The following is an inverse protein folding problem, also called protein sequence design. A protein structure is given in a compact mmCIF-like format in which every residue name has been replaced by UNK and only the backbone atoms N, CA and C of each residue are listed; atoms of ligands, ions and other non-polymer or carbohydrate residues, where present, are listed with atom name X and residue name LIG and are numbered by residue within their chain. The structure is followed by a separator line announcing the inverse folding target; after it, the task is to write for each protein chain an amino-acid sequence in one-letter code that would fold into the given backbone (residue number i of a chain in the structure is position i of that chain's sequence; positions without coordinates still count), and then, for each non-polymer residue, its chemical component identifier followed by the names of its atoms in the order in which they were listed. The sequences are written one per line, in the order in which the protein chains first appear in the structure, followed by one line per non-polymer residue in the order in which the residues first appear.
data_IF_613858996311
#
_entry.id   IF_613858996311
#
_cell.length_a   1.000
_cell.length_b   1.000
_cell.length_c   1.000
_cell.angle_alpha   90.00
_cell.angle_beta   90.00
_cell.angle_gamma   90.00
#
_symmetry.space_group_name_H-M   'P 1'
#
loop_
_entity.id
_entity.type
_entity.pdbx_description
1 polymer ?
#
# COMPACT_ATOMS: atom_id res chain seq x y z
N UNK A 1 2.03 18.64 10.58
CA UNK A 1 1.96 17.38 10.47
C UNK A 1 2.39 16.69 9.00
N UNK A 2 2.33 17.05 7.91
CA UNK A 2 2.42 17.18 6.74
C UNK A 2 4.49 16.59 6.42
N UNK A 3 4.76 17.18 7.61
CA UNK A 3 6.48 16.98 7.68
C UNK A 3 6.80 15.65 8.10
N UNK A 4 5.87 14.64 8.56
CA UNK A 4 5.88 13.53 9.06
C UNK A 4 5.88 12.30 8.27
N UNK A 5 4.41 12.84 7.09
CA UNK A 5 4.21 11.93 5.89
C UNK A 5 5.69 11.99 4.96
N UNK A 6 6.10 13.45 4.58
CA UNK A 6 7.71 13.50 4.12
C UNK A 6 8.29 12.93 4.66
N UNK A 7 8.78 12.82 6.00
CA UNK A 7 9.70 11.91 6.17
C UNK A 7 9.95 10.61 6.17
N UNK A 8 9.23 10.10 6.02
CA UNK A 8 8.96 8.49 5.61
C UNK A 8 9.71 8.22 4.00
N UNK A 9 11.01 7.70 4.12
CA UNK A 9 11.99 7.70 2.84
C UNK A 9 10.88 6.94 1.36
N UNK A 10 10.94 7.22 0.61
CA UNK A 10 10.57 7.14 -0.84
C UNK A 10 10.05 5.91 -1.09
N UNK A 11 11.60 5.08 -1.34
CA UNK A 11 11.61 3.85 -1.66
C UNK A 11 11.02 3.00 -0.28
N UNK A 12 11.04 3.27 1.17
CA UNK A 12 10.09 2.86 2.17
C UNK A 12 8.07 2.63 1.67
N UNK A 13 8.33 3.70 1.73
CA UNK A 13 6.34 3.99 1.15
C UNK A 13 6.48 2.74 -0.37
N UNK A 14 7.46 3.06 -0.84
CA UNK A 14 7.43 2.57 -1.53
C UNK A 14 7.07 0.72 -1.63
N UNK A 15 8.39 0.12 -0.96
CA UNK A 15 8.42 -0.95 -0.66
C UNK A 15 7.50 -1.46 0.07
N UNK A 16 6.69 -0.78 0.89
CA UNK A 16 5.51 -1.36 1.84
C UNK A 16 4.12 -1.67 1.46
N UNK A 17 4.37 -0.42 0.23
CA UNK A 17 3.43 -0.84 -0.76
C UNK A 17 2.99 -1.67 -1.78
N UNK A 18 4.18 -1.98 -2.36
CA UNK A 18 4.39 -3.14 -3.19
C UNK A 18 3.90 -4.15 -2.82
N UNK A 19 5.20 -4.65 -0.98
CA UNK A 19 4.46 -5.62 -0.39
C UNK A 19 3.28 -6.13 -0.23
N UNK A 20 2.54 -4.76 0.27
CA UNK A 20 0.74 -5.18 0.53
C UNK A 20 0.03 -5.17 0.00
N UNK A 21 0.74 -4.99 -1.80
CA UNK A 21 0.08 -5.88 -2.95
C UNK A 21 0.43 -7.39 -3.44
N UNK A 22 1.78 -7.83 -2.71
CA UNK A 22 2.42 -8.79 -3.18
C UNK A 22 1.47 -9.65 -2.12
N UNK A 23 2.13 -9.29 -0.70
CA UNK A 23 1.42 -10.35 0.62
C UNK A 23 -0.09 -10.56 0.53
N UNK A 24 -1.27 -8.93 0.36
CA UNK A 24 -2.55 -9.09 0.67
C UNK A 24 -3.35 -10.26 0.06
N UNK A 25 -3.07 -10.81 -0.81
CA UNK A 25 -3.64 -11.91 -1.73
C UNK A 25 -3.47 -13.04 -0.80
N UNK A 26 -1.76 -13.39 -0.36
CA UNK A 26 -2.09 -14.12 0.66
C UNK A 26 -2.20 -14.30 2.12
N UNK A 27 -2.26 -13.12 2.25
CA UNK A 27 -2.93 -13.03 3.92
C UNK A 27 -4.49 -13.50 4.08
N UNK A 28 -5.34 -12.84 2.63
CA UNK A 28 -6.68 -13.19 2.47
C UNK A 28 -6.60 -15.28 2.57
N UNK A 29 -5.73 -15.53 1.99
CA UNK A 29 -5.68 -16.84 1.80
C UNK A 29 -5.46 -17.27 3.10
N UNK A 30 -4.55 -17.20 3.54
CA UNK A 30 -4.91 -17.82 4.94
C UNK A 30 -6.04 -17.69 6.04
N UNK A 31 -6.74 -16.29 5.88
CA UNK A 31 -7.42 -15.70 6.35
C UNK A 31 -8.56 -16.86 6.68
N UNK A 32 -9.09 -16.94 4.99
CA UNK A 32 -9.48 -17.82 4.54
C UNK A 32 -10.10 -19.11 4.99
N UNK A 33 -8.79 -20.29 4.79
CA UNK A 33 -8.14 -20.90 5.47
C UNK A 33 -8.30 -21.43 6.91
N UNK A 34 -8.15 -20.20 7.82
CA UNK A 34 -8.10 -20.36 8.94
C UNK A 34 -9.64 -20.10 9.87
N UNK A 35 -10.64 -19.30 9.02
CA UNK A 35 -11.47 -18.37 9.37
C UNK A 35 -12.94 -19.31 8.14
N UNK A 36 -14.06 -19.48 8.42
CA UNK A 36 -14.79 -19.34 7.22
C UNK A 36 -15.33 -18.26 6.59
N UNK A 37 -14.46 -17.26 6.16
CA UNK A 37 -14.90 -15.82 5.96
C UNK A 37 -15.51 -16.10 4.68
N UNK A 38 -16.97 -15.59 4.54
CA UNK A 38 -17.88 -15.26 3.40
C UNK A 38 -17.25 -14.50 2.32
N UNK A 39 -17.25 -14.68 1.05
CA UNK A 39 -16.70 -14.18 -0.10
C UNK A 39 -17.00 -12.62 -0.29
N UNK A 40 -18.26 -12.25 0.25
CA UNK A 40 -18.53 -10.50 0.28
C UNK A 40 -17.19 -9.84 0.88
N UNK A 41 -16.65 -10.39 2.80
CA UNK A 41 -15.94 -10.12 3.31
C UNK A 41 -14.46 -9.78 2.74
N UNK A 42 -13.89 -10.87 1.83
CA UNK A 42 -12.63 -11.15 1.04
C UNK A 42 -12.76 -9.77 0.51
N UNK A 43 -13.56 -9.51 -0.31
CA UNK A 43 -13.89 -8.85 -1.60
C UNK A 43 -13.64 -7.32 -0.97
N UNK A 44 -14.18 -7.15 0.53
CA UNK A 44 -13.93 -5.53 1.21
C UNK A 44 -12.33 -5.16 1.47
N UNK A 45 -12.04 -6.42 2.42
CA UNK A 45 -10.58 -6.44 2.87
C UNK A 45 -9.93 -6.15 1.89
N UNK A 46 -9.50 -7.01 1.25
CA UNK A 46 -9.10 -6.97 -0.97
C UNK A 46 -9.17 -5.67 -0.73
N UNK A 47 -9.98 -4.73 -1.22
CA UNK A 47 -10.43 -3.47 -1.79
C UNK A 47 -9.71 -2.63 -1.25
N UNK A 48 -10.12 -2.53 0.48
CA UNK A 48 -9.30 -1.86 0.84
C UNK A 48 -8.13 -1.81 1.07
N UNK A 49 -7.57 -2.95 1.67
CA UNK A 49 -5.93 -3.16 1.15
C UNK A 49 -5.28 -2.71 0.07
N UNK A 50 -5.66 -2.88 -0.91
CA UNK A 50 -5.27 -2.48 -2.66
C UNK A 50 -5.58 -0.89 -2.53
N UNK A 51 -6.51 -0.12 -1.64
CA UNK A 51 -6.72 1.14 -1.83
C UNK A 51 -4.92 1.91 -1.16
N UNK A 52 -4.86 1.03 0.14
CA UNK A 52 -4.20 1.86 0.83
C UNK A 52 -2.50 1.48 0.33
N UNK A 53 -2.62 0.46 -0.80
CA UNK A 53 -0.88 -0.08 -1.22
C UNK A 53 -0.86 0.99 -2.34
N UNK A 54 -2.17 1.52 -2.95
CA UNK A 54 -1.87 2.16 -4.75
C UNK A 54 -1.74 3.60 -3.66
N UNK A 55 -2.41 3.97 -2.89
CA UNK A 55 -2.00 5.47 -2.03
C UNK A 55 -0.54 5.58 -1.72
N UNK A 56 -0.09 4.33 -1.23
CA UNK A 56 1.31 4.62 -0.59
C UNK A 56 2.13 4.47 -1.56
N UNK A 57 2.03 4.37 -3.06
CA UNK A 57 2.70 3.44 -4.34
C UNK A 57 2.72 5.51 -5.27
N UNK A 58 1.69 5.45 -4.85
CA UNK A 58 1.53 6.84 -5.62
C UNK A 58 2.05 8.32 -4.40
N UNK A 59 1.74 8.20 -3.13
CA UNK A 59 2.52 8.87 -2.48
C UNK A 59 4.21 8.74 -2.75
N UNK A 60 4.66 8.07 -2.69
CA UNK A 60 6.02 8.04 -2.99
C UNK A 60 6.49 8.31 -4.45
N UNK A 61 5.58 8.08 -5.44
CA UNK A 61 5.55 7.97 -6.49
C UNK A 61 5.71 9.87 -7.02
N UNK A 62 4.67 10.40 -6.30
CA UNK A 62 4.72 12.07 -6.43
C UNK A 62 5.80 12.60 -5.37
N UNK A 63 6.33 11.94 -4.27
CA UNK A 63 8.02 12.07 -3.88
C UNK A 63 8.72 12.72 -4.99
N UNK A 64 8.95 11.44 -5.79
CA UNK A 64 10.29 11.16 -6.79
C UNK A 64 10.00 11.94 -7.79
N UNK A 65 8.94 12.44 -8.17
CA UNK A 65 8.56 13.77 -9.11
C UNK A 65 8.58 14.86 -8.43
N UNK A 66 8.50 15.48 -7.26
CA UNK A 66 8.69 16.88 -6.67
C UNK A 66 10.01 16.25 -6.38
N UNK A 67 10.82 15.51 -6.09
CA UNK A 67 12.17 15.96 -5.85
C UNK A 67 13.24 16.08 -7.09
N UNK A 68 12.59 14.97 -8.25
CA UNK A 68 13.33 15.57 -9.78
C UNK A 68 12.84 17.12 -10.47
N UNK A 69 12.03 17.31 -10.29
CA UNK A 69 11.02 19.21 -9.95
C UNK A 69 11.85 20.01 -9.56
N UNK A 70 12.57 19.85 -8.49
CA UNK A 70 13.47 20.73 -7.84
C UNK A 70 15.13 21.09 -8.17
N UNK A 71 15.42 19.55 -8.98
CA UNK A 71 16.75 19.91 -9.22
C UNK A 71 16.95 20.25 -10.93
N UNK A 72 15.91 20.70 -11.44
CA UNK A 72 15.85 21.14 -12.66
C UNK A 72 15.96 22.61 -12.07
#
# INVERSE_FOLDING_TARGET
MLGKIKALPEKVAFTIGLALILFSPLCIFFLSFLFPLGNGTKIIIGSVAYLFAFLLILSASDKRHSRIGKKM
#
